data_IF_636041546675
#
_entry.id   IF_636041546675
#
_cell.length_a   1.000
_cell.length_b   1.000
_cell.length_c   1.000
_cell.angle_alpha   90.00
_cell.angle_beta   90.00
_cell.angle_gamma   90.00
#
_symmetry.space_group_name_H-M   'P 1'
#
loop_
_entity.id
_entity.type
_entity.pdbx_description
1 polymer ?
#
# COMPACT_ATOMS: atom_id res chain seq x y z
N UNK A 1 -17.82 -0.63 62.68
CA UNK A 1 -16.60 -0.48 62.61
C UNK A 1 -16.18 -1.63 61.12
N UNK A 2 -16.60 -2.48 60.95
CA UNK A 2 -16.88 -3.44 60.29
C UNK A 2 -16.67 -3.44 58.57
N UNK A 3 -17.83 -2.18 58.67
CA UNK A 3 -17.99 -1.74 57.05
C UNK A 3 -17.08 -0.50 56.59
N UNK A 4 -16.52 0.21 57.13
CA UNK A 4 -15.73 0.99 56.97
C UNK A 4 -14.43 0.33 56.44
N UNK A 5 -13.45 -0.84 57.35
CA UNK A 5 -12.47 -1.67 56.79
C UNK A 5 -13.01 -1.83 55.24
N UNK A 6 -14.07 -2.62 55.07
CA UNK A 6 -14.37 -3.15 53.66
C UNK A 6 -14.89 -2.32 52.48
N UNK A 7 -14.97 -1.26 52.52
CA UNK A 7 -14.89 -0.06 51.76
C UNK A 7 -13.85 0.03 50.81
N UNK A 8 -12.66 0.37 52.07
CA UNK A 8 -11.56 0.89 52.01
C UNK A 8 -10.33 -0.33 51.17
N UNK A 9 -10.38 -1.77 51.62
CA UNK A 9 -10.19 -2.65 51.25
C UNK A 9 -10.56 -3.04 49.40
N UNK A 10 -11.69 -2.81 49.43
CA UNK A 10 -12.42 -2.40 48.09
C UNK A 10 -12.02 -1.45 47.18
N UNK A 11 -12.28 -0.29 47.93
CA UNK A 11 -11.20 0.93 46.55
C UNK A 11 -9.58 0.87 46.43
N UNK A 12 -8.70 0.20 47.68
CA UNK A 12 -7.70 -0.33 47.26
C UNK A 12 -7.78 -1.25 46.14
N UNK A 13 -8.19 -2.05 45.87
CA UNK A 13 -8.09 -3.41 44.90
C UNK A 13 -8.56 -2.67 43.86
N UNK A 14 -9.77 -1.82 43.45
CA UNK A 14 -9.74 -0.84 42.39
C UNK A 14 -8.92 0.04 41.30
N UNK A 15 -8.45 0.91 42.40
CA UNK A 15 -7.60 1.39 42.18
C UNK A 15 -5.92 0.51 41.87
N UNK A 16 -5.71 -0.97 42.24
CA UNK A 16 -5.12 -1.52 41.37
C UNK A 16 -5.33 -2.16 40.54
N UNK A 17 -6.69 -2.47 39.99
CA UNK A 17 -6.99 -2.69 39.01
C UNK A 17 -6.76 -1.77 37.93
N UNK A 18 -7.37 -0.78 38.21
CA UNK A 18 -7.08 0.64 37.59
C UNK A 18 -5.60 1.12 36.63
N UNK A 19 -4.86 0.64 37.74
CA UNK A 19 -3.07 1.21 36.95
C UNK A 19 -2.66 -0.09 36.82
N UNK A 20 -3.33 -1.70 36.83
CA UNK A 20 -2.95 -2.41 35.88
C UNK A 20 -3.58 -2.24 34.89
N UNK A 21 -4.66 -2.09 34.08
CA UNK A 21 -5.87 -2.03 32.99
C UNK A 21 -4.38 -1.05 32.42
N UNK A 22 -3.87 0.54 33.17
CA UNK A 22 -3.42 1.58 32.54
C UNK A 22 -1.82 0.74 31.89
N UNK A 23 -1.08 0.41 33.01
CA UNK A 23 -0.25 -0.52 32.63
C UNK A 23 -0.66 -0.80 31.13
N UNK A 24 -1.20 -2.09 31.14
CA UNK A 24 -1.29 -3.18 30.11
C UNK A 24 -1.75 -2.50 28.80
N UNK A 25 -2.36 -1.38 28.59
CA UNK A 25 -2.73 -0.93 27.55
C UNK A 25 -1.74 0.20 27.29
N UNK A 26 -0.64 0.89 27.79
CA UNK A 26 0.12 1.87 27.41
C UNK A 26 1.33 1.06 27.42
N UNK A 27 1.52 0.03 28.32
CA UNK A 27 3.27 -0.81 27.77
C UNK A 27 2.85 -2.49 26.86
N UNK A 28 1.57 -2.74 26.93
CA UNK A 28 1.28 -3.77 26.15
C UNK A 28 1.20 -3.26 24.20
N UNK A 29 0.94 -1.96 24.22
CA UNK A 29 0.60 -1.22 22.86
C UNK A 29 1.70 -1.28 22.60
N UNK A 30 2.43 -0.57 23.20
CA UNK A 30 4.07 -0.40 22.39
C UNK A 30 4.79 -1.29 22.23
N UNK A 31 4.61 -1.28 20.75
CA UNK A 31 5.27 -2.67 19.74
C UNK A 31 5.80 -1.32 18.98
N UNK A 32 7.39 -2.03 19.18
CA UNK A 32 8.13 -1.17 18.40
C UNK A 32 7.72 -1.49 16.71
N UNK A 33 7.40 0.01 15.92
CA UNK A 33 6.81 -0.11 14.58
C UNK A 33 7.62 -0.96 13.43
N UNK A 34 7.28 -2.07 13.50
CA UNK A 34 8.38 -2.73 12.31
C UNK A 34 7.98 -2.98 11.02
N UNK A 35 8.92 -1.95 10.52
CA UNK A 35 8.49 -1.88 8.46
C UNK A 35 8.42 -3.18 8.53
N UNK A 36 7.35 -3.74 7.67
CA UNK A 36 7.40 -5.22 7.05
C UNK A 36 8.74 -5.01 5.77
N UNK A 37 9.06 -6.20 5.96
CA UNK A 37 10.11 -5.82 4.66
C UNK A 37 9.49 -6.41 3.73
N UNK A 38 8.19 -6.45 3.30
CA UNK A 38 7.65 -6.80 2.24
C UNK A 38 6.35 -6.02 2.50
N UNK A 39 5.77 -5.66 0.41
CA UNK A 39 4.75 -4.96 0.36
C UNK A 39 3.56 -5.67 -0.47
N UNK A 40 2.02 -5.69 -0.44
CA UNK A 40 1.63 -5.98 -1.30
C UNK A 40 1.71 -5.34 -2.68
N UNK A 41 1.70 -5.67 -3.85
CA UNK A 41 1.64 -4.90 -5.24
C UNK A 41 0.44 -5.31 -6.19
N UNK A 42 -0.08 -4.04 -6.15
CA UNK A 42 -0.90 -4.03 -7.41
C UNK A 42 -1.17 -3.32 -8.77
N UNK A 43 -0.92 -3.64 -9.83
CA UNK A 43 -0.77 -3.89 -10.93
C UNK A 43 -0.76 -4.37 -12.42
N UNK A 44 -0.58 -4.29 -13.47
CA UNK A 44 -0.84 -5.27 -14.60
C UNK A 44 0.30 -5.27 -15.19
N UNK A 45 0.43 -6.92 -16.16
CA UNK A 45 1.72 -7.13 -16.70
C UNK A 45 1.43 -6.79 -18.15
N UNK A 46 2.76 -5.52 -18.69
CA UNK A 46 1.99 -5.20 -20.02
C UNK A 46 2.17 -6.56 -20.99
N UNK A 47 3.26 -7.61 -20.80
CA UNK A 47 3.54 -8.66 -21.93
C UNK A 47 2.27 -8.93 -22.13
N UNK A 48 1.60 -9.59 -20.75
CA UNK A 48 0.08 -10.60 -21.36
C UNK A 48 -1.16 -9.66 -21.30
N UNK A 49 -1.01 -9.02 -20.67
CA UNK A 49 -2.33 -7.84 -19.80
C UNK A 49 -2.90 -8.24 -19.28
N UNK A 50 -2.51 -9.01 -18.07
CA UNK A 50 -3.67 -9.35 -17.16
C UNK A 50 -2.87 -8.68 -15.36
N UNK A 51 -3.99 -8.28 -14.95
CA UNK A 51 -3.88 -7.65 -13.43
C UNK A 51 -2.70 -8.48 -12.68
N UNK A 52 -1.66 -8.31 -12.00
CA UNK A 52 -1.01 -8.69 -11.09
C UNK A 52 -1.27 -8.17 -9.90
N UNK A 53 -1.06 -9.41 -8.52
CA UNK A 53 -1.12 -9.00 -7.43
C UNK A 53 0.05 -9.58 -6.61
N UNK A 54 0.90 -8.66 -6.22
CA UNK A 54 2.30 -9.61 -5.85
C UNK A 54 2.72 -9.33 -4.72
N UNK A 55 3.47 -10.14 -3.56
CA UNK A 55 4.53 -9.32 -2.79
C UNK A 55 6.06 -9.17 -3.25
N UNK A 56 6.38 -7.76 -2.94
CA UNK A 56 7.56 -7.28 -3.38
C UNK A 56 8.78 -6.82 -1.88
N UNK A 57 9.64 -6.70 -1.77
CA UNK A 57 10.57 -6.51 -1.18
C UNK A 57 11.05 -4.82 -1.59
N UNK A 58 11.35 -4.36 -0.14
CA UNK A 58 11.46 -2.40 0.23
C UNK A 58 12.24 -2.32 -1.35
N UNK A 59 13.90 -2.78 -1.55
CA UNK A 59 14.58 -3.11 -2.53
C UNK A 59 14.36 -3.05 -3.69
N UNK A 60 12.89 -3.94 -4.25
CA UNK A 60 12.41 -4.20 -5.72
C UNK A 60 11.68 -2.84 -5.70
N UNK A 61 12.28 -2.81 -7.62
CA UNK A 61 12.17 -1.50 -8.29
C UNK A 61 10.96 -2.39 -9.07
N UNK A 62 9.96 -1.80 -9.77
CA UNK A 62 9.29 -2.19 -11.06
C UNK A 62 10.59 -1.97 -12.35
N UNK A 63 9.97 -2.50 -13.25
CA UNK A 63 9.13 -3.95 -13.66
C UNK A 63 9.23 -5.20 -12.54
N UNK A 64 8.37 -5.75 -12.32
CA UNK A 64 8.29 -6.69 -11.35
C UNK A 64 7.96 -8.14 -12.33
N UNK A 65 8.07 -9.05 -11.65
CA UNK A 65 7.96 -10.58 -12.33
C UNK A 65 6.83 -10.90 -12.79
N UNK A 66 6.67 -11.06 -13.75
CA UNK A 66 4.75 -12.10 -13.84
C UNK A 66 4.88 -13.43 -13.24
N UNK A 67 3.86 -13.81 -12.37
CA UNK A 67 3.98 -14.69 -12.45
C UNK A 67 3.09 -16.13 -13.39
N UNK A 68 2.44 -15.34 -14.21
CA UNK A 68 1.90 -16.01 -15.49
C UNK A 68 2.39 -15.91 -16.80
N UNK A 69 3.26 -15.55 -16.95
CA UNK A 69 3.96 -15.40 -18.03
C UNK A 69 5.36 -15.35 -17.72
N UNK A 70 6.14 -15.71 -16.79
CA UNK A 70 7.49 -14.79 -16.71
C UNK A 70 8.03 -13.89 -16.89
N UNK A 71 7.66 -13.26 -17.37
CA UNK A 71 8.47 -11.38 -18.21
C UNK A 71 8.27 -10.99 -16.93
N UNK A 72 9.54 -10.18 -16.64
CA UNK A 72 9.63 -9.16 -16.20
C UNK A 72 8.86 -7.64 -16.78
N UNK A 73 7.59 -7.57 -16.41
CA UNK A 73 6.70 -6.31 -17.49
C UNK A 73 5.72 -6.18 -16.55
N UNK A 74 5.50 -6.70 -14.89
CA UNK A 74 4.37 -6.19 -14.25
C UNK A 74 4.58 -4.77 -13.44
N UNK A 75 3.43 -3.76 -13.98
CA UNK A 75 4.20 -2.21 -13.47
C UNK A 75 2.77 -1.83 -12.52
N UNK A 76 3.26 -0.92 -11.46
CA UNK A 76 1.89 -0.70 -10.66
C UNK A 76 1.07 -0.11 -10.90
N UNK A 77 -0.51 0.05 -10.65
CA UNK A 77 -1.06 0.95 -11.22
C UNK A 77 -0.91 2.51 -10.39
N UNK A 78 -1.20 3.19 -11.02
CA UNK A 78 -1.51 5.00 -10.69
C UNK A 78 -2.77 5.13 -10.85
N UNK A 79 -2.86 6.12 -10.29
CA UNK A 79 -4.51 6.62 -10.26
C UNK A 79 -4.29 8.06 -10.20
N UNK A 80 -5.59 8.48 -11.05
CA UNK A 80 -4.88 9.97 -11.71
C UNK A 80 -6.77 10.61 -10.14
N UNK A 81 -6.19 11.73 -10.10
CA UNK A 81 -7.44 12.59 -9.00
C UNK A 81 -8.35 13.07 -9.90
N UNK A 82 -7.84 13.96 -11.15
CA UNK A 82 -8.59 14.82 -12.16
C UNK A 82 -9.54 13.79 -12.92
N UNK A 83 -9.61 12.77 -13.52
CA UNK A 83 -9.84 11.53 -14.54
C UNK A 83 -11.11 10.51 -13.33
N UNK A 84 -10.14 10.30 -12.67
CA UNK A 84 -10.27 9.49 -11.63
C UNK A 84 -10.36 7.36 -12.38
N UNK A 85 -9.17 7.87 -13.11
CA UNK A 85 -8.96 6.21 -13.76
C UNK A 85 -8.05 6.00 -13.47
N UNK A 86 -7.02 4.97 -13.32
CA UNK A 86 -6.03 3.71 -13.11
C UNK A 86 -5.47 4.27 -14.61
N UNK A 87 -3.98 3.63 -14.28
CA UNK A 87 -2.89 3.62 -15.79
C UNK A 87 -1.89 3.05 -15.13
N UNK A 88 -1.17 3.04 -16.32
CA UNK A 88 0.37 2.71 -16.39
C UNK A 88 0.81 3.67 -17.43
N UNK A 89 2.18 4.61 -16.59
CA UNK A 89 2.61 5.19 -17.44
C UNK A 89 3.28 5.00 -18.71
N UNK A 90 3.30 6.36 -19.39
CA UNK A 90 4.13 5.95 -20.64
C UNK A 90 5.56 5.58 -20.62
N UNK A 91 6.03 4.73 -21.12
CA UNK A 91 7.27 3.63 -20.12
C UNK A 91 8.47 4.24 -21.17
N UNK A 92 9.89 4.86 -20.49
CA UNK A 92 10.90 5.54 -21.10
C UNK A 92 11.76 4.17 -21.35
N UNK A 93 12.90 4.40 -22.19
CA UNK A 93 13.21 3.08 -22.68
C UNK A 93 14.73 3.21 -21.79
N UNK A 94 15.07 1.63 -21.15
CA UNK A 94 16.42 1.48 -20.08
C UNK A 94 17.40 0.99 -21.29
N UNK A 95 18.73 1.67 -20.93
CA UNK A 95 19.80 1.41 -21.43
C UNK A 95 20.06 -0.32 -21.25
N UNK A 96 20.45 -0.57 -19.18
CA UNK A 96 20.72 -1.52 -18.93
C UNK A 96 19.44 -2.34 -18.28
N UNK A 97 18.32 -2.53 -19.12
CA UNK A 97 17.31 -3.43 -18.32
C UNK A 97 15.98 -2.92 -19.23
N UNK A 98 15.06 -3.43 -18.56
CA UNK A 98 13.35 -3.44 -18.82
C UNK A 98 13.07 -1.80 -18.90
N UNK A 99 12.19 -1.26 -19.69
CA UNK A 99 11.72 0.24 -20.16
C UNK A 99 11.16 0.87 -18.21
N UNK A 100 11.25 1.54 -17.70
CA UNK A 100 11.06 1.82 -16.72
C UNK A 100 9.87 3.11 -16.85
N UNK A 101 9.35 3.22 -15.34
CA UNK A 101 7.92 4.47 -15.04
C UNK A 101 9.17 5.62 -14.71
N UNK A 102 8.62 6.72 -16.13
CA UNK A 102 9.14 8.06 -15.55
C UNK A 102 9.14 8.92 -14.36
N UNK A 103 10.43 9.88 -13.99
CA UNK A 103 10.31 10.28 -12.22
C UNK A 103 8.86 11.24 -12.56
N UNK A 104 8.43 11.55 -13.68
CA UNK A 104 6.83 12.81 -14.09
C UNK A 104 6.28 11.80 -15.05
N UNK A 105 4.98 11.40 -14.53
CA UNK A 105 3.99 11.00 -15.79
C UNK A 105 3.03 11.43 -15.52
N UNK A 106 2.32 12.46 -16.59
CA UNK A 106 0.85 12.49 -16.55
C UNK A 106 0.25 11.33 -17.07
N UNK A 107 -1.22 11.31 -16.47
CA UNK A 107 -2.26 10.33 -16.74
C UNK A 107 -1.98 10.50 -18.63
N UNK A 108 -2.20 9.36 -18.91
CA UNK A 108 -2.26 8.88 -20.70
C UNK A 108 -3.61 9.67 -20.50
N UNK A 109 -4.88 9.62 -19.92
CA UNK A 109 -6.21 9.65 -20.13
C UNK A 109 -6.91 11.26 -20.59
N UNK A 110 -5.97 11.85 -19.48
CA UNK A 110 -6.31 13.05 -19.03
C UNK A 110 -5.47 14.38 -19.39
N UNK A 111 -3.83 14.26 -19.54
CA UNK A 111 -2.73 15.18 -19.33
C UNK A 111 -2.49 15.66 -17.99
N UNK A 112 -3.36 15.47 -17.25
CA UNK A 112 -2.78 16.15 -16.21
C UNK A 112 -1.93 15.34 -15.08
N UNK A 113 -1.46 16.18 -13.81
CA UNK A 113 -0.35 15.35 -13.11
C UNK A 113 -0.40 15.85 -11.72
N UNK A 114 -2.07 15.38 -11.42
CA UNK A 114 -2.46 14.99 -9.92
C UNK A 114 -2.58 13.73 -10.15
N UNK A 115 -1.68 13.03 -9.82
CA UNK A 115 -1.83 11.57 -10.21
C UNK A 115 -1.17 10.83 -8.76
N UNK A 116 -1.62 9.82 -8.00
CA UNK A 116 -0.69 9.19 -6.63
C UNK A 116 -0.81 7.58 -7.14
N UNK A 117 0.05 6.87 -6.24
CA UNK A 117 -0.36 4.96 -6.57
C UNK A 117 -1.57 4.53 -6.22
N UNK A 118 -1.94 4.08 -7.11
CA UNK A 118 -3.18 3.54 -6.69
C UNK A 118 -3.16 2.51 -5.44
N UNK A 119 -4.12 2.55 -4.34
CA UNK A 119 -4.22 1.80 -3.35
C UNK A 119 -5.82 0.85 -3.29
N UNK A 120 -5.85 -0.38 -3.76
CA UNK A 120 -6.91 -0.98 -3.51
C UNK A 120 -7.94 -0.27 -2.18
N UNK A 121 -7.13 -0.24 -0.78
CA UNK A 121 -7.88 -0.50 0.13
C UNK A 121 -7.93 1.08 0.42
N UNK A 122 -7.48 2.38 -0.44
CA UNK A 122 -8.27 3.22 -0.38
C UNK A 122 -9.43 3.89 -0.44
N UNK A 123 -10.17 4.14 0.89
CA UNK A 123 -11.90 4.53 0.10
C UNK A 123 -11.79 5.81 -0.74
N UNK A 124 -10.59 6.29 -1.02
CA UNK A 124 -10.81 7.91 -1.35
C UNK A 124 -10.14 7.73 -3.31
N UNK A 125 -10.36 6.53 -3.52
CA UNK A 125 -9.13 6.39 -4.74
C UNK A 125 -10.33 5.20 -5.28
N UNK A 126 -11.97 5.92 -5.94
CA UNK A 126 -12.45 4.83 -6.78
C UNK A 126 -12.50 5.34 -8.17
N UNK A 127 -11.69 4.13 -8.63
CA UNK A 127 -11.15 3.91 -10.22
C UNK A 127 -12.93 3.96 -11.18
N UNK A 128 -13.26 4.51 -12.04
CA UNK A 128 -14.17 4.76 -12.67
C UNK A 128 -14.13 3.96 -14.48
N UNK A 129 -12.56 3.43 -14.46
CA UNK A 129 -12.17 2.60 -15.23
C UNK A 129 -10.51 2.56 -15.62
N UNK A 130 -10.49 1.71 -16.53
CA UNK A 130 -8.56 2.03 -16.64
C UNK A 130 -8.49 2.90 -17.93
N UNK A 131 -7.17 3.54 -18.15
CA UNK A 131 -6.55 4.53 -19.00
C UNK A 131 -5.95 3.11 -19.98
N UNK A 132 -5.78 3.58 -21.64
CA UNK A 132 -5.31 2.64 -22.32
C UNK A 132 -3.99 2.33 -21.37
N UNK A 133 -3.61 0.91 -21.43
CA UNK A 133 -2.31 0.32 -21.28
C UNK A 133 -1.37 0.82 -22.09
N UNK A 134 0.18 1.02 -21.96
CA UNK A 134 0.99 1.36 -22.70
C UNK A 134 1.38 -0.07 -23.08
N UNK A 135 2.37 0.56 -24.24
CA UNK A 135 2.81 -0.90 -24.96
C UNK A 135 3.83 -1.22 -24.51
N UNK A 136 4.06 -2.38 -24.33
CA UNK A 136 5.18 -3.20 -23.43
C UNK A 136 6.45 -3.33 -24.90
N UNK A 137 7.26 -2.50 -24.43
CA UNK A 137 8.66 -2.46 -25.12
C UNK A 137 9.54 -3.85 -25.31
N UNK A 138 9.27 -4.38 -26.40
CA UNK A 138 10.40 -5.73 -26.49
C UNK A 138 11.76 -5.72 -25.61
#
# INVERSE_FOLDING_TARGET
MAKIRRDLVLGAIAALLAALAAYRVFFARSGKPSIPARYAIEGVCLACREPASLEAKLDQHQPFTCARCGQQAVYEWMFCLDCRKRFVPDLVPSTDGPARVPAFAPCPACRRTNVTQYIPQDTTQQPVGDAPLPKWPP
#
